data_IF_000519324784
#
_entry.id   IF_000519324784
#
_cell.length_a   1.000
_cell.length_b   1.000
_cell.length_c   1.000
_cell.angle_alpha   90.00
_cell.angle_beta   90.00
_cell.angle_gamma   90.00
#
_symmetry.space_group_name_H-M   'P 1'
#
loop_
_entity.id
_entity.type
_entity.pdbx_description
1 polymer ?
#
# COMPACT_ATOMS: atom_id res chain seq x y z
N UNK A 1 -4.78 1.28 1.27
CA UNK A 1 -3.94 1.54 2.20
C UNK A 1 -3.83 3.21 2.41
N UNK A 2 -4.67 3.84 2.74
CA UNK A 2 -4.88 5.20 3.24
C UNK A 2 -4.20 6.39 3.77
N UNK A 3 -2.93 5.86 4.28
CA UNK A 3 -2.13 6.74 5.43
C UNK A 3 -1.50 7.89 4.99
N UNK A 4 -1.31 7.79 3.60
CA UNK A 4 -0.72 9.02 2.93
C UNK A 4 -1.63 10.40 3.42
N UNK A 5 -2.82 10.06 3.14
CA UNK A 5 -3.75 10.82 3.74
C UNK A 5 -4.08 11.40 4.91
N UNK A 6 -3.25 10.61 6.25
CA UNK A 6 -3.25 10.46 7.85
C UNK A 6 -1.68 10.90 8.05
N UNK A 7 -1.16 11.21 7.08
CA UNK A 7 0.46 11.70 7.59
C UNK A 7 1.18 10.47 7.40
N UNK A 8 0.91 9.83 7.37
CA UNK A 8 1.71 8.21 7.71
C UNK A 8 2.12 7.70 6.73
N UNK A 9 2.81 6.21 6.28
CA UNK A 9 3.66 5.75 5.37
C UNK A 9 2.48 4.33 5.56
N UNK A 10 2.46 3.80 4.07
CA UNK A 10 1.70 2.33 3.95
C UNK A 10 2.53 0.97 4.88
N UNK A 11 2.27 0.60 6.18
CA UNK A 11 2.98 -0.14 7.39
C UNK A 11 2.74 -1.28 6.80
N UNK A 12 3.03 -2.52 8.09
CA UNK A 12 2.69 -3.70 8.16
C UNK A 12 2.83 -4.73 6.74
N UNK A 13 3.95 -4.07 6.41
CA UNK A 13 4.94 -5.27 5.11
C UNK A 13 4.23 -4.73 3.55
N UNK A 14 3.41 -3.58 4.20
CA UNK A 14 2.90 -2.66 2.95
C UNK A 14 3.47 -2.54 1.57
N UNK A 15 5.07 -1.94 1.77
CA UNK A 15 5.93 -1.94 1.05
C UNK A 15 6.52 -3.26 0.51
N UNK A 16 6.15 -4.37 0.73
CA UNK A 16 6.69 -5.09 0.13
C UNK A 16 5.65 -6.09 -0.78
N UNK A 17 4.26 -6.06 -0.21
CA UNK A 17 3.04 -6.90 -1.04
C UNK A 17 2.86 -5.86 -2.25
N UNK A 18 2.95 -4.30 -1.93
CA UNK A 18 2.69 -3.20 -2.80
C UNK A 18 3.56 -3.39 -3.90
N UNK A 19 4.71 -3.41 -3.47
CA UNK A 19 5.85 -3.57 -4.42
C UNK A 19 5.93 -4.76 -5.40
N UNK A 20 5.70 -5.93 -5.23
CA UNK A 20 5.01 -6.83 -6.06
C UNK A 20 3.92 -7.32 -6.65
N UNK A 21 3.46 -6.06 -6.75
CA UNK A 21 2.31 -5.70 -7.99
C UNK A 21 2.57 -5.50 -9.09
N UNK A 22 1.29 -5.98 -10.25
CA UNK A 22 2.25 -6.00 -11.64
C UNK A 22 2.45 -4.48 -12.12
N UNK A 23 3.55 -3.95 -12.51
CA UNK A 23 4.12 -2.75 -13.08
C UNK A 23 4.11 -1.73 -12.02
N UNK A 24 3.43 -0.64 -11.86
CA UNK A 24 3.32 0.22 -10.85
C UNK A 24 1.82 0.51 -10.30
N UNK A 25 1.57 -0.32 -10.14
CA UNK A 25 -0.15 -0.64 -9.53
C UNK A 25 0.12 -0.09 -7.78
N UNK A 26 1.28 -1.07 -7.19
CA UNK A 26 1.30 -0.94 -5.65
C UNK A 26 2.09 0.55 -5.38
N UNK A 27 2.34 1.42 -6.32
CA UNK A 27 2.96 2.95 -6.03
C UNK A 27 1.25 3.51 -6.18
N UNK A 28 0.69 3.36 -7.23
CA UNK A 28 -0.76 3.86 -7.16
C UNK A 28 -1.56 3.60 -5.92
N UNK A 29 -1.91 2.40 -5.55
CA UNK A 29 -2.65 2.25 -4.56
C UNK A 29 -1.91 2.68 -3.42
N UNK A 30 -0.38 2.39 -2.82
CA UNK A 30 0.04 3.06 -1.75
C UNK A 30 -0.25 4.69 -1.52
N UNK A 31 0.02 5.86 -2.85
CA UNK A 31 0.16 6.89 -2.33
C UNK A 31 -1.40 7.40 -3.01
N UNK A 32 -2.42 6.87 -3.65
CA UNK A 32 -3.77 7.74 -3.45
C UNK A 32 -4.41 6.86 -2.44
N UNK A 33 -4.35 6.00 -1.57
CA UNK A 33 -5.23 4.89 -0.97
C UNK A 33 -6.38 4.58 -1.51
N UNK A 34 -6.18 4.41 -2.59
CA UNK A 34 -7.42 3.27 -3.89
C UNK A 34 -7.93 2.52 -3.11
N UNK A 35 -9.17 2.37 -3.45
CA UNK A 35 -9.54 0.71 -2.94
C UNK A 35 -9.44 -0.33 -4.01
N UNK A 36 -9.16 -1.24 -3.57
CA UNK A 36 -9.21 -2.77 -4.25
C UNK A 36 -10.62 -3.35 -3.71
N UNK A 37 -11.43 -3.86 -4.56
CA UNK A 37 -12.49 -4.43 -3.83
C UNK A 37 -12.31 -6.34 -4.07
N UNK A 38 -13.19 -7.25 -3.82
CA UNK A 38 -12.60 -8.78 -3.58
C UNK A 38 -12.18 -9.40 -5.13
N UNK A 39 -13.14 -8.53 -6.03
CA UNK A 39 -12.66 -9.36 -7.21
C UNK A 39 -11.37 -8.69 -7.84
N UNK A 40 -10.67 -7.57 -7.59
CA UNK A 40 -9.39 -7.05 -7.95
C UNK A 40 -8.41 -7.37 -7.17
N UNK A 41 -9.23 -7.96 -5.73
CA UNK A 41 -7.62 -8.31 -5.03
C UNK A 41 -7.30 -9.72 -5.08
N UNK A 42 -8.52 -10.25 -5.74
CA UNK A 42 -8.23 -11.88 -6.27
C UNK A 42 -6.96 -11.49 -7.38
N UNK A 43 -7.34 -10.88 -8.73
CA UNK A 43 -7.04 -10.54 -9.60
C UNK A 43 -5.52 -10.24 -9.60
N UNK A 44 -5.12 -9.66 -8.68
CA UNK A 44 -3.47 -8.80 -8.48
C UNK A 44 -2.79 -9.64 -7.49
N UNK A 45 -3.69 -10.85 -7.08
CA UNK A 45 -3.58 -11.60 -6.68
C UNK A 45 -2.84 -11.09 -4.90
N UNK A 46 -3.16 -10.21 -4.63
CA UNK A 46 -3.23 -9.94 -2.69
C UNK A 46 -4.42 -10.96 -2.04
N UNK A 47 -5.47 -11.09 -2.57
CA UNK A 47 -6.46 -12.83 -1.66
C UNK A 47 -6.13 -13.88 -3.11
N UNK A 48 -6.22 -15.08 -2.09
CA UNK A 48 -5.79 -16.18 -2.77
C UNK A 48 -7.21 -16.61 -3.56
N UNK A 49 -8.22 -16.49 -2.63
CA UNK A 49 -9.61 -17.07 -2.98
C UNK A 49 -10.61 -16.27 -2.71
N UNK A 50 -12.10 -16.10 -3.41
CA UNK A 50 -13.11 -15.03 -3.41
C UNK A 50 -13.84 -16.42 -3.18
N UNK A 51 -14.76 -15.71 -2.06
CA UNK A 51 -16.10 -16.23 -1.51
C UNK A 51 -17.15 -15.59 -1.15
N UNK A 52 -18.54 -15.67 -2.21
CA UNK A 52 -19.90 -14.77 -1.67
C UNK A 52 -19.81 -14.95 0.19
N UNK A 53 -20.76 -13.28 0.09
CA UNK A 53 -20.54 -13.47 1.71
C UNK A 53 -21.48 -14.36 2.74
N UNK A 54 -22.62 -15.21 1.53
CA UNK A 54 -23.42 -15.65 1.96
C UNK A 54 -23.02 -17.10 2.14
N UNK A 55 -22.16 -17.73 1.66
CA UNK A 55 -21.07 -18.58 1.88
C UNK A 55 -20.33 -18.91 3.41
N UNK A 56 -19.89 -18.06 3.64
CA UNK A 56 -18.79 -17.81 4.63
C UNK A 56 -19.11 -18.60 6.17
N UNK A 57 -20.30 -18.18 6.31
CA UNK A 57 -20.51 -19.04 7.88
C UNK A 57 -20.70 -20.73 7.25
N UNK A 58 -21.16 -21.19 6.13
CA UNK A 58 -21.12 -22.75 5.75
C UNK A 58 -19.84 -22.53 5.75
N UNK A 59 -18.85 -21.94 4.91
CA UNK A 59 -17.26 -22.54 5.03
C UNK A 59 -16.67 -22.73 6.56
N UNK A 60 -16.70 -21.67 7.52
CA UNK A 60 -16.51 -21.51 8.79
C UNK A 60 -16.59 -23.15 9.28
N UNK A 61 -17.76 -23.09 9.10
CA UNK A 61 -18.77 -24.63 9.52
C UNK A 61 -17.57 -25.85 9.06
N UNK A 62 -17.92 -25.94 7.78
CA UNK A 62 -16.66 -26.80 7.08
C UNK A 62 -15.14 -26.81 7.66
N UNK A 63 -14.60 -25.43 7.67
CA UNK A 63 -13.45 -26.24 7.99
C UNK A 63 -13.13 -25.83 9.75
N UNK A 64 -14.28 -25.66 10.53
CA UNK A 64 -14.18 -26.35 11.82
C UNK A 64 -13.88 -27.48 11.74
N UNK A 65 -14.84 -28.22 11.10
CA UNK A 65 -14.92 -30.03 11.00
C UNK A 65 -14.35 -30.80 10.60
N UNK A 66 -12.55 -29.96 10.11
CA UNK A 66 -12.05 -30.91 9.21
C UNK A 66 -11.05 -31.24 10.27
N UNK A 67 -10.67 -32.84 9.95
CA UNK A 67 -10.01 -34.11 10.66
C UNK A 67 -8.26 -33.90 10.48
N UNK A 68 -8.02 -33.00 9.87
CA UNK A 68 -6.88 -32.74 9.60
C UNK A 68 -6.15 -31.00 9.34
N UNK A 69 -5.49 -30.78 9.49
CA UNK A 69 -4.70 -28.99 9.81
C UNK A 69 -3.55 -28.94 8.39
N UNK A 70 -3.68 -30.40 7.74
CA UNK A 70 -2.87 -30.30 6.28
C UNK A 70 -3.42 -29.00 5.51
N UNK A 71 -2.39 -28.36 4.57
CA UNK A 71 -2.74 -27.22 4.12
C UNK A 71 -3.66 -27.57 2.27
N UNK A 72 -3.31 -28.45 2.21
CA UNK A 72 -3.79 -29.17 0.81
C UNK A 72 -5.46 -29.60 1.27
N UNK A 73 -6.19 -29.86 2.18
CA UNK A 73 -7.20 -29.99 2.73
C UNK A 73 -8.08 -28.92 2.89
N UNK A 74 -7.44 -28.08 3.07
CA UNK A 74 -7.77 -26.69 3.73
C UNK A 74 -7.75 -25.61 2.37
N UNK A 75 -7.04 -25.70 1.61
CA UNK A 75 -7.08 -25.34 0.20
C UNK A 75 -8.29 -26.10 -0.40
N UNK A 76 -8.02 -27.09 -0.33
CA UNK A 76 -9.34 -27.94 -1.44
C UNK A 76 -10.87 -27.21 -0.79
N UNK A 77 -11.18 -27.25 0.54
CA UNK A 77 -11.92 -26.90 1.25
C UNK A 77 -12.53 -25.51 0.95
N UNK A 78 -11.50 -24.43 0.64
CA UNK A 78 -12.00 -23.38 0.72
C UNK A 78 -12.20 -22.90 -1.01
N UNK A 79 -12.03 -23.88 -1.74
CA UNK A 79 -11.80 -23.85 -3.13
C UNK A 79 -13.44 -24.31 -3.80
N UNK A 80 -13.62 -25.30 -2.88
CA UNK A 80 -15.34 -25.96 -2.28
C UNK A 80 -16.26 -24.59 -2.91
N UNK A 81 -15.94 -23.48 -1.70
CA UNK A 81 -16.52 -22.37 -1.47
C UNK A 81 -16.28 -21.16 -2.43
N UNK A 82 -15.48 -21.54 -3.33
CA UNK A 82 -14.89 -20.03 -3.60
C UNK A 82 -15.79 -19.79 -5.12
N UNK A 83 -15.24 -18.98 -5.78
CA UNK A 83 -16.15 -18.33 -7.22
C UNK A 83 -15.24 -18.01 -7.86
N UNK A 84 -15.27 -17.28 -9.44
CA UNK A 84 -14.45 -16.58 -10.32
C UNK A 84 -15.44 -15.32 -10.48
N UNK A 85 -15.03 -14.20 -9.68
CA UNK A 85 -15.71 -12.87 -9.54
C UNK A 85 -15.44 -12.24 -11.26
N UNK A 86 -16.50 -11.66 -12.25
CA UNK A 86 -15.87 -10.56 -12.71
C UNK A 86 -15.24 -9.58 -12.11
N UNK A 87 -14.53 -8.43 -12.90
CA UNK A 87 -14.11 -7.43 -12.81
C UNK A 87 -15.02 -6.35 -13.71
N UNK A 88 -15.20 -5.40 -12.50
CA UNK A 88 -15.59 -4.33 -12.44
C UNK A 88 -15.97 -3.18 -13.73
N UNK A 89 -16.88 -2.90 -14.52
CA UNK A 89 -16.09 -2.27 -16.13
C UNK A 89 -15.16 -0.32 -15.35
N UNK A 90 -15.28 -0.31 -13.65
CA UNK A 90 -14.78 1.15 -13.56
C UNK A 90 -13.72 0.93 -13.01
N UNK A 91 -13.21 -1.13 -13.08
CA UNK A 91 -12.14 -0.95 -11.71
C UNK A 91 -10.65 -0.61 -12.68
N UNK A 92 -9.52 -0.15 -11.81
CA UNK A 92 -8.54 0.70 -12.17
C UNK A 92 -7.91 -0.88 -12.89
N UNK A 93 -8.12 -2.06 -13.05
CA UNK A 93 -7.03 -3.09 -13.73
C UNK A 93 -7.67 -2.90 -15.22
N UNK A 94 -8.82 -1.90 -15.44
CA UNK A 94 -8.87 -1.61 -17.05
C UNK A 94 -7.49 -0.05 -17.23
N UNK A 95 -7.67 0.21 -16.59
CA UNK A 95 -6.44 1.84 -16.83
C UNK A 95 -4.73 1.63 -16.12
N UNK A 96 -4.63 -0.09 -16.02
CA UNK A 96 -3.22 -0.33 -15.95
C UNK A 96 -1.83 0.41 -17.10
N UNK A 97 -2.47 0.77 -18.17
CA UNK A 97 -1.73 1.50 -18.96
C UNK A 97 -1.38 2.63 -18.53
N UNK A 98 -2.36 3.56 -18.02
CA UNK A 98 -2.25 4.79 -17.96
C UNK A 98 -1.59 4.58 -15.90
N UNK A 99 -1.92 3.91 -15.16
CA UNK A 99 -1.44 3.32 -14.23
C UNK A 99 0.37 3.70 -14.00
N UNK A 100 0.46 2.59 -15.19
CA UNK A 100 2.05 2.36 -15.42
C UNK A 100 3.14 3.47 -15.99
N UNK A 101 2.09 4.25 -16.88
CA UNK A 101 2.69 5.51 -17.66
C UNK A 101 3.07 6.64 -16.33
N UNK A 102 1.86 7.16 -15.87
CA UNK A 102 1.92 8.00 -14.71
C UNK A 102 2.97 7.70 -13.32
N UNK A 103 2.74 6.42 -13.02
CA UNK A 103 3.48 5.89 -11.76
C UNK A 103 4.77 5.55 -11.45
N UNK A 104 5.23 5.30 -13.09
CA UNK A 104 6.44 4.86 -13.38
C UNK A 104 7.40 6.37 -13.08
N UNK A 105 7.07 7.62 -13.11
CA UNK A 105 8.09 8.55 -12.89
C UNK A 105 8.92 8.88 -11.73
N UNK A 106 10.15 9.05 -11.76
CA UNK A 106 10.90 8.96 -10.40
C UNK A 106 10.61 9.87 -9.68
N UNK A 107 9.30 10.84 -9.29
CA UNK A 107 9.07 11.92 -8.14
C UNK A 107 7.49 11.51 -8.33
N UNK A 108 7.15 12.19 -7.02
CA UNK A 108 5.52 12.28 -7.03
C UNK A 108 5.23 13.72 -7.96
N UNK A 109 6.32 14.10 -7.72
CA UNK A 109 5.73 15.75 -8.74
C UNK A 109 5.82 15.44 -9.94
N UNK A 110 7.11 14.51 -10.79
CA UNK A 110 6.23 13.98 -12.30
C UNK A 110 5.42 13.29 -12.20
N UNK A 111 5.00 12.39 -11.10
CA UNK A 111 3.67 11.65 -11.22
C UNK A 111 2.37 12.69 -11.51
N UNK A 112 2.55 13.44 -10.60
CA UNK A 112 1.21 15.11 -10.47
C UNK A 112 1.53 15.30 -12.08
N UNK A 113 2.29 16.06 -12.60
CA UNK A 113 2.71 16.72 -14.19
C UNK A 113 2.63 15.44 -15.13
N UNK A 114 2.42 13.84 -14.88
CA UNK A 114 2.33 13.35 -15.42
C UNK A 114 0.20 13.29 -16.15
N UNK A 115 -0.15 13.35 -14.77
CA UNK A 115 -1.45 12.78 -14.79
C UNK A 115 -2.00 14.35 -15.06
N UNK A 116 -1.75 15.48 -14.73
CA UNK A 116 -1.89 16.84 -15.48
C UNK A 116 -2.27 17.13 -16.42
N UNK A 117 -0.87 16.04 -17.39
CA UNK A 117 -0.87 16.42 -19.09
C UNK A 117 -1.53 15.76 -19.62
N UNK A 118 -2.02 14.17 -19.38
CA UNK A 118 -2.83 13.39 -19.96
C UNK A 118 -4.49 13.81 -19.43
N UNK A 119 -4.88 14.43 -18.18
CA UNK A 119 -6.32 15.13 -18.27
C UNK A 119 -5.93 16.47 -19.14
N UNK A 120 -5.49 16.90 -19.37
CA UNK A 120 -5.50 18.47 -20.57
C UNK A 120 -5.71 18.00 -21.53
N UNK A 121 -5.07 16.02 -22.35
CA UNK A 121 -5.26 16.01 -23.35
C UNK A 121 -6.84 15.00 -23.40
N UNK A 122 -7.02 14.07 -22.40
CA UNK A 122 -8.36 13.38 -22.70
C UNK A 122 -9.43 14.01 -22.08
N UNK A 123 -9.50 15.21 -21.48
CA UNK A 123 -10.65 15.47 -20.02
C UNK A 123 -11.11 14.07 -19.20
N UNK A 124 -10.33 13.13 -18.92
CA UNK A 124 -11.36 12.05 -18.35
C UNK A 124 -10.98 12.64 -16.90
N UNK A 125 -11.66 12.37 -15.99
CA UNK A 125 -12.10 12.66 -14.53
C UNK A 125 -10.96 12.23 -13.59
N UNK A 126 -10.72 10.42 -14.36
CA UNK A 126 -9.58 10.17 -13.52
C UNK A 126 -8.52 10.48 -12.97
N UNK A 127 -7.98 11.63 -13.76
CA UNK A 127 -6.45 12.14 -13.99
C UNK A 127 -6.82 13.05 -12.77
N UNK A 128 -7.36 13.77 -13.14
CA UNK A 128 -8.14 15.01 -12.25
C UNK A 128 -8.23 14.18 -10.83
N UNK A 129 -9.47 13.32 -10.59
CA UNK A 129 -9.85 13.02 -9.28
C UNK A 129 -8.52 12.32 -8.36
N UNK A 130 -7.58 11.52 -9.30
CA UNK A 130 -6.45 11.16 -8.84
C UNK A 130 -5.30 11.84 -8.40
N UNK A 131 -5.25 12.97 -9.21
CA UNK A 131 -3.97 14.06 -8.91
C UNK A 131 -4.88 15.01 -7.59
N UNK A 132 -5.48 15.36 -7.62
CA UNK A 132 -6.58 15.96 -6.60
C UNK A 132 -6.16 14.80 -4.73
N UNK A 133 -6.70 14.18 -5.17
CA UNK A 133 -6.19 13.06 -4.04
C UNK A 133 -4.41 12.71 -3.51
N UNK A 134 -3.98 13.28 -4.20
CA UNK A 134 -2.10 12.98 -4.08
C UNK A 134 -1.77 14.92 -3.52
N UNK A 135 -2.58 15.67 -3.57
CA UNK A 135 -2.41 16.96 -3.57
C UNK A 135 -2.92 17.38 -2.03
N UNK A 136 -3.87 17.04 -1.85
CA UNK A 136 -4.63 16.52 -0.22
C UNK A 136 -3.85 15.73 0.58
N UNK A 137 -2.97 14.78 0.01
CA UNK A 137 -2.15 13.80 1.19
C UNK A 137 -0.74 14.83 1.57
N UNK A 138 -0.24 14.24 3.03
CA UNK A 138 1.05 14.80 2.89
C UNK A 138 2.11 14.40 2.37
N UNK A 139 2.60 15.85 2.16
CA UNK A 139 3.84 16.01 0.69
C UNK A 139 5.01 14.74 1.57
N UNK A 140 4.96 14.97 2.43
CA UNK A 140 6.58 14.06 3.29
C UNK A 140 5.63 12.54 3.11
N UNK A 141 4.46 12.28 3.40
CA UNK A 141 4.01 10.58 3.71
C UNK A 141 4.16 10.41 1.93
N UNK A 142 4.22 11.20 0.98
CA UNK A 142 3.85 11.03 -0.58
C UNK A 142 5.63 10.36 -0.82
N UNK A 143 6.36 11.44 -0.54
CA UNK A 143 7.46 11.02 -0.72
C UNK A 143 8.27 9.45 -0.07
N UNK A 144 8.14 9.81 1.47
CA UNK A 144 8.80 8.41 1.98
C UNK A 144 7.86 7.07 1.38
N UNK A 145 6.77 7.44 1.06
CA UNK A 145 5.78 5.85 0.46
C UNK A 145 6.53 5.28 -1.05
N UNK A 146 6.38 6.13 -1.72
CA UNK A 146 6.94 5.86 -3.07
C UNK A 146 7.75 5.36 -3.20
N UNK A 147 8.98 6.11 -2.02
CA UNK A 147 10.78 5.43 -1.98
C UNK A 147 10.52 4.14 -1.10
N UNK A 148 9.50 3.70 -0.08
CA UNK A 148 9.34 2.84 0.35
C UNK A 148 9.00 1.67 0.08
N UNK A 149 8.06 1.68 -1.17
CA UNK A 149 7.41 0.87 -2.25
C UNK A 149 8.90 0.13 -3.66
N UNK A 150 9.36 1.37 -3.54
CA UNK A 150 10.34 1.10 -4.61
C UNK A 150 11.34 0.33 -4.17
N UNK A 151 11.85 0.54 -2.91
CA UNK A 151 13.51 -0.09 -1.95
C UNK A 151 12.49 -1.69 -1.61
N UNK A 152 11.56 -1.55 -1.80
CA UNK A 152 11.03 -3.27 -1.22
C UNK A 152 10.86 -3.94 -2.52
N UNK A 153 10.94 -3.58 -3.77
CA UNK A 153 10.99 -4.52 -4.83
C UNK A 153 12.39 -5.15 -4.89
N UNK A 154 13.59 -4.85 -4.06
CA UNK A 154 14.95 -5.70 -3.97
C UNK A 154 15.22 -6.19 -2.28
N UNK A 155 14.05 -6.25 -1.73
CA UNK A 155 13.99 -6.58 -0.46
C UNK A 155 12.80 -7.44 0.26
N UNK A 156 13.63 -8.15 1.13
CA UNK A 156 12.80 -9.28 1.07
C UNK A 156 11.40 -8.66 2.49
N UNK A 157 10.86 -9.46 2.75
CA UNK A 157 9.57 -8.99 3.67
C UNK A 157 10.19 -8.56 5.27
N UNK A 158 11.21 -9.46 5.80
CA UNK A 158 12.19 -8.83 7.10
C UNK A 158 12.50 -7.40 6.67
N UNK A 159 13.24 -7.56 6.31
CA UNK A 159 14.18 -5.78 5.67
C UNK A 159 12.86 -4.57 5.05
N UNK A 160 11.28 -5.24 4.73
CA UNK A 160 10.80 -4.46 4.30
C UNK A 160 10.20 -4.03 5.72
N UNK A 161 9.98 -4.48 6.92
CA UNK A 161 8.98 -4.63 8.20
C UNK A 161 10.45 -3.90 9.02
N UNK A 162 11.63 -4.40 8.60
CA UNK A 162 12.38 -3.52 9.73
C UNK A 162 13.18 -1.64 9.12
N UNK A 163 12.41 -1.63 7.94
CA UNK A 163 12.75 -0.55 7.37
C UNK A 163 10.89 0.51 7.49
N UNK A 164 10.04 -0.18 7.71
CA UNK A 164 9.23 0.75 7.75
C UNK A 164 8.73 0.54 9.44
N UNK A 165 9.13 -0.42 10.54
CA UNK A 165 9.48 0.23 11.82
C UNK A 165 10.43 1.56 12.13
N UNK A 166 11.61 1.66 11.44
CA UNK A 166 11.99 3.05 11.67
C UNK A 166 11.37 4.35 11.15
N UNK A 167 10.40 4.09 9.74
CA UNK A 167 9.80 4.86 8.91
C UNK A 167 8.59 5.34 10.35
N UNK A 168 8.13 4.53 11.09
CA UNK A 168 6.80 4.36 11.86
C UNK A 168 7.31 5.13 13.12
N UNK A 169 8.09 4.77 13.82
CA UNK A 169 8.77 5.36 14.84
C UNK A 169 8.91 6.76 14.55
N UNK A 170 9.80 7.07 13.67
CA UNK A 170 9.97 8.42 13.31
C UNK A 170 8.88 9.50 12.64
N UNK A 171 8.06 8.79 12.46
CA UNK A 171 6.66 9.83 11.94
C UNK A 171 5.96 10.03 13.48
N UNK A 172 6.27 8.96 14.36
CA UNK A 172 5.40 8.99 15.38
C UNK A 172 6.61 10.40 17.05
N UNK A 173 7.78 9.98 16.47
CA UNK A 173 8.63 10.94 17.02
C UNK A 173 8.00 12.38 16.53
N UNK A 174 7.79 12.61 15.30
CA UNK A 174 7.65 14.00 14.82
C UNK A 174 8.88 14.77 14.48
N UNK A 175 9.93 14.22 14.18
CA UNK A 175 11.40 14.95 14.24
C UNK A 175 11.75 16.02 12.93
N UNK A 176 10.97 15.64 11.72
CA UNK A 176 10.84 16.42 10.98
C UNK A 176 9.35 16.76 10.75
N UNK A 177 8.48 16.28 10.52
CA UNK A 177 6.66 16.30 10.19
C UNK A 177 5.88 15.70 11.97
N UNK A 178 5.12 16.85 11.77
CA UNK A 178 3.89 16.23 12.97
C UNK A 178 2.83 16.10 12.18
N UNK A 179 2.72 15.64 10.65
CA UNK A 179 1.68 15.44 10.16
C UNK A 179 1.02 13.87 10.50
N UNK A 180 1.35 13.44 11.12
CA UNK A 180 0.76 11.89 11.53
C UNK A 180 -0.33 12.24 12.76
N UNK A 181 0.33 12.95 13.74
CA UNK A 181 -0.84 13.96 14.26
C UNK A 181 -1.71 14.80 14.15
N UNK A 182 -1.33 15.61 13.05
CA UNK A 182 -2.45 16.64 12.35
C UNK A 182 -3.64 15.81 11.31
N UNK A 183 -3.13 14.71 10.63
CA UNK A 183 -4.10 13.78 10.20
C UNK A 183 -5.06 13.04 10.84
N UNK A 184 -4.55 12.73 11.94
CA UNK A 184 -5.09 11.99 13.36
C UNK A 184 -6.27 13.18 13.63
N UNK A 185 -5.99 14.65 14.03
CA UNK A 185 -7.01 15.68 14.44
C UNK A 185 -7.66 15.50 12.89
N UNK A 186 -7.33 15.77 12.12
CA UNK A 186 -8.21 15.96 10.80
C UNK A 186 -9.27 15.51 10.83
N UNK A 187 -8.53 13.70 10.42
CA UNK A 187 -9.90 13.03 9.86
C UNK A 187 -10.44 12.37 11.05
N UNK A 188 -9.88 12.03 12.01
CA UNK A 188 -10.10 11.10 12.77
C UNK A 188 -10.97 11.96 13.79
N UNK A 189 -10.21 12.79 14.89
CA UNK A 189 -10.76 13.66 16.04
C UNK A 189 -11.43 14.58 15.80
N UNK A 190 -11.54 16.03 14.79
CA UNK A 190 -12.20 16.83 14.30
C UNK A 190 -13.15 16.80 13.26
N UNK A 191 -12.84 15.65 12.85
CA UNK A 191 -13.24 15.10 11.72
C UNK A 191 -13.29 16.21 10.30
N UNK A 192 -13.03 17.76 10.49
CA UNK A 192 -12.80 18.83 9.48
C UNK A 192 -12.20 18.19 7.97
N UNK A 193 -11.58 17.26 8.11
CA UNK A 193 -11.09 17.25 6.92
C UNK A 193 -9.91 18.00 6.27
N UNK A 194 -9.27 19.07 6.71
CA UNK A 194 -8.58 20.12 6.68
C UNK A 194 -7.50 20.20 6.78
N UNK A 195 -6.41 19.01 6.82
CA UNK A 195 -4.74 18.65 7.91
C UNK A 195 -4.64 20.02 6.97
N UNK A 196 -3.62 20.53 8.10
CA UNK A 196 -2.51 21.53 7.68
C UNK A 196 -1.29 21.01 8.24
N UNK A 197 -0.88 19.72 6.46
CA UNK A 197 0.55 19.39 6.57
C UNK A 197 1.93 20.65 6.79
N UNK A 198 2.96 20.19 7.15
CA UNK A 198 3.79 20.74 7.67
C UNK A 198 5.22 19.51 6.96
N UNK A 199 6.07 19.77 6.06
CA UNK A 199 5.86 20.93 4.92
C UNK A 199 4.90 21.22 4.27
N UNK A 200 4.22 22.01 3.76
CA UNK A 200 3.13 22.36 3.30
C UNK A 200 3.20 22.12 1.30
N UNK A 201 4.43 21.59 1.08
CA UNK A 201 4.24 21.42 -0.70
C UNK A 201 5.33 20.66 -0.86
N UNK A 202 5.64 19.39 -1.61
CA UNK A 202 6.53 18.48 -2.17
C UNK A 202 7.52 18.95 -2.09
N UNK A 203 7.68 20.43 -2.90
CA UNK A 203 9.34 20.83 -3.22
C UNK A 203 10.35 21.27 -2.08
N UNK A 204 9.21 21.23 -0.63
CA UNK A 204 9.50 21.85 0.69
C UNK A 204 10.40 20.54 1.11
N UNK A 205 9.82 19.35 0.80
CA UNK A 205 10.36 18.16 1.32
C UNK A 205 11.46 17.97 0.22
N UNK A 206 12.69 18.42 1.37
CA UNK A 206 14.10 17.70 0.79
C UNK A 206 14.21 16.00 0.65
N UNK A 207 15.41 15.81 0.00
CA UNK A 207 16.04 14.43 0.11
C UNK A 207 16.31 14.51 1.49
N UNK A 208 17.26 14.67 1.93
CA UNK A 208 17.75 14.45 3.38
C UNK A 208 16.82 14.41 4.74
N UNK A 209 15.71 14.87 4.56
CA UNK A 209 14.21 14.71 4.97
C UNK A 209 13.88 13.86 4.81
N UNK A 210 13.77 12.97 3.58
CA UNK A 210 13.10 11.65 3.23
C UNK A 210 14.09 10.57 3.71
N UNK A 211 15.31 10.82 3.76
CA UNK A 211 16.38 9.79 3.94
C UNK A 211 17.03 9.67 5.31
N UNK A 212 16.00 10.63 6.43
CA UNK A 212 16.26 10.48 7.87
C UNK A 212 15.11 9.46 7.89
N UNK A 213 13.93 9.58 7.42
CA UNK A 213 12.63 7.94 8.29
C UNK A 213 13.70 6.90 7.59
N UNK A 214 14.29 7.05 6.79
CA UNK A 214 15.17 5.56 6.50
C UNK A 214 16.21 5.18 7.71
N UNK A 215 16.66 6.19 7.78
CA UNK A 215 18.40 5.74 8.47
C UNK A 215 18.30 5.09 9.63
N UNK A 216 19.15 4.32 10.33
CA UNK A 216 19.21 3.33 11.19
C UNK A 216 19.35 4.22 12.67
N UNK A 217 18.99 3.64 13.22
CA UNK A 217 19.01 3.83 15.28
C UNK A 217 20.63 4.27 15.21
N UNK A 218 20.71 4.97 16.08
CA UNK A 218 21.69 4.95 17.03
C UNK A 218 22.31 4.04 17.55
N UNK A 219 21.33 3.08 18.21
CA UNK A 219 21.19 2.08 18.99
C UNK A 219 20.95 0.87 18.52
N UNK A 220 21.41 -0.36 17.91
CA UNK A 220 21.66 -1.54 17.61
C UNK A 220 19.36 -2.05 18.10
N UNK A 221 20.05 -1.69 19.83
CA UNK A 221 18.85 -2.64 20.82
C UNK A 221 17.30 -1.51 20.15
N UNK A 222 17.27 -0.38 19.63
CA UNK A 222 15.93 0.29 19.33
C UNK A 222 15.73 -0.43 17.79
N UNK A 223 16.32 -1.20 16.92
CA UNK A 223 15.89 -1.44 15.42
C UNK A 223 15.09 -2.83 16.07
N UNK A 224 14.23 -3.07 15.19
CA UNK A 224 13.37 -4.25 15.26
C UNK A 224 14.26 -5.73 15.08
N UNK A 225 13.43 -6.33 16.21
CA UNK A 225 14.32 -7.68 15.94
C UNK A 225 13.29 -9.08 15.70
N UNK A 226 13.27 -9.14 14.71
CA UNK A 226 12.73 -10.45 14.64
C UNK A 226 12.74 -11.84 14.71
N UNK A 227 12.41 -12.95 15.27
CA UNK A 227 13.01 -14.15 15.89
C UNK A 227 13.92 -14.74 14.13
N UNK A 228 14.73 -15.50 14.55
CA UNK A 228 15.63 -16.10 13.34
C UNK A 228 14.33 -17.22 12.56
N UNK A 229 13.81 -18.10 13.57
CA UNK A 229 12.80 -18.63 12.90
C UNK A 229 11.34 -18.82 11.97
N UNK A 230 11.97 -17.40 11.76
CA UNK A 230 10.56 -16.70 10.46
C UNK A 230 11.30 -16.52 9.52
N UNK A 231 12.54 -16.35 9.46
CA UNK A 231 13.53 -15.98 8.12
C UNK A 231 13.28 -17.43 7.13
N UNK A 232 12.68 -18.33 7.25
CA UNK A 232 12.25 -19.08 5.86
C UNK A 232 10.81 -18.87 5.23
N UNK A 233 10.15 -18.20 6.30
CA UNK A 233 8.38 -18.02 5.83
C UNK A 233 8.07 -17.44 4.31
N UNK A 234 8.96 -16.50 4.12
CA UNK A 234 9.13 -15.79 2.90
C UNK A 234 9.13 -16.03 1.80
N UNK A 235 9.39 -18.05 1.57
CA UNK A 235 8.89 -18.51 0.76
C UNK A 235 7.64 -19.05 -0.14
N UNK A 236 6.36 -18.96 1.38
CA UNK A 236 5.10 -19.09 0.78
C UNK A 236 5.32 -18.06 -0.28
N UNK A 237 4.98 -18.50 -1.76
CA UNK A 237 4.64 -17.78 -2.92
C UNK A 237 3.65 -17.36 -2.28
N UNK A 238 2.72 -16.13 -1.40
CA UNK A 238 1.98 -15.05 -1.84
C UNK A 238 1.73 -15.54 -3.44
N UNK A 239 0.46 -15.84 -3.98
CA UNK A 239 0.01 -16.33 -5.14
C UNK A 239 0.00 -15.26 -5.93
N UNK A 240 1.21 -15.00 -6.61
CA UNK A 240 1.54 -13.61 -7.57
C UNK A 240 1.52 -14.57 -9.26
N UNK A 241 0.43 -15.11 -9.30
CA UNK A 241 -0.17 -15.17 -10.87
C UNK A 241 0.82 -14.56 -11.78
N UNK A 242 1.96 -14.66 -12.61
CA UNK A 242 2.35 -14.19 -13.12
C UNK A 242 1.59 -14.25 -14.61
N UNK A 243 0.29 -13.61 -15.16
CA UNK A 243 -0.28 -13.14 -16.06
C UNK A 243 0.60 -12.68 -17.02
#
# INVERSE_FOLDING_TARGET
>A
MPETGLGLHPDVGASYFLSHLQGHLGEYVGLTGARLDGSELLAVGLATHYVPSERLVSLEKKLKYLDSGKSSLVDETINGFSEKPDIEEQSVLHRLEDVNHCFSASSVETIIENLKHRYEKTQDNWYLSTMETLLKASPTSLKITLKSIRDGRKQTLFECLMREYRMTVRCLLGEISKDFYEGCRAILIDKDRKPKWNPTTLEAVTPDMVDHYFSPFQKHSEELHLPDSHREFTSAKMAYPKL
#
